data_IF_200846502592
#
_entry.id   IF_200846502592
#
_cell.length_a   1.000
_cell.length_b   1.000
_cell.length_c   1.000
_cell.angle_alpha   90.00
_cell.angle_beta   90.00
_cell.angle_gamma   90.00
#
_symmetry.space_group_name_H-M   'P 1'
#
loop_
_entity.id
_entity.type
_entity.pdbx_description
1 polymer ?
#
# COMPACT_ATOMS: atom_id res chain seq x y z
N UNK A 1 14.05 -16.64 9.83
CA UNK A 1 12.93 -15.40 10.63
C UNK A 1 12.05 -15.90 11.02
N UNK A 2 10.98 -15.59 11.70
CA UNK A 2 9.86 -15.42 12.51
C UNK A 2 8.94 -14.97 11.86
N UNK A 3 7.51 -15.22 11.82
CA UNK A 3 6.42 -14.28 11.74
C UNK A 3 6.54 -13.28 12.34
N UNK A 4 6.91 -13.45 13.32
CA UNK A 4 6.67 -12.10 14.53
C UNK A 4 8.04 -11.10 14.24
N UNK A 5 9.22 -11.73 13.24
CA UNK A 5 9.94 -10.44 13.13
C UNK A 5 9.60 -9.83 11.57
N UNK A 6 8.47 -10.54 10.74
CA UNK A 6 8.10 -10.22 9.56
C UNK A 6 7.17 -8.81 10.13
N UNK A 7 6.23 -9.24 11.24
CA UNK A 7 5.74 -8.62 11.34
C UNK A 7 6.10 -7.06 11.71
N UNK A 8 6.86 -7.11 12.68
CA UNK A 8 7.65 -5.97 13.26
C UNK A 8 8.16 -5.40 12.38
N UNK A 9 9.07 -6.11 10.93
CA UNK A 9 9.34 -4.73 9.37
C UNK A 9 8.24 -4.20 8.73
N UNK A 10 7.05 -5.26 8.55
CA UNK A 10 6.26 -4.86 7.80
C UNK A 10 5.10 -3.51 8.58
N UNK A 11 5.37 -3.72 9.87
CA UNK A 11 5.00 -1.98 11.35
C UNK A 11 5.84 -1.43 10.59
N UNK A 12 7.05 -1.83 10.90
CA UNK A 12 8.19 -0.05 10.72
C UNK A 12 7.68 0.12 9.62
N UNK A 13 7.70 -0.41 8.47
CA UNK A 13 7.75 0.26 6.95
C UNK A 13 6.29 0.95 7.34
N UNK A 14 5.13 0.37 7.54
CA UNK A 14 3.65 1.25 7.67
C UNK A 14 3.93 2.73 8.39
N UNK A 15 4.52 2.50 9.36
CA UNK A 15 4.67 3.78 10.50
C UNK A 15 5.71 4.91 9.63
N UNK A 16 6.60 4.22 8.74
CA UNK A 16 7.52 4.88 7.73
C UNK A 16 7.09 5.95 6.63
N UNK A 17 6.17 4.50 5.96
CA UNK A 17 5.50 5.26 4.98
C UNK A 17 4.00 6.01 5.31
N UNK A 18 3.73 6.54 6.33
CA UNK A 18 2.65 7.03 6.88
C UNK A 18 3.05 8.45 7.20
N UNK A 19 4.68 8.44 7.84
CA UNK A 19 5.11 9.45 8.57
C UNK A 19 5.27 10.40 6.88
N UNK A 20 5.99 9.22 6.06
CA UNK A 20 6.60 10.18 4.57
C UNK A 20 4.98 10.44 4.13
N UNK A 21 3.83 10.07 4.04
CA UNK A 21 2.68 10.72 3.05
C UNK A 21 1.94 11.81 4.10
N UNK A 22 2.48 12.64 5.34
CA UNK A 22 1.81 13.61 6.38
C UNK A 22 2.72 14.85 5.73
N UNK A 23 4.14 14.24 5.83
CA UNK A 23 5.46 15.53 5.47
C UNK A 23 5.25 16.01 3.95
N UNK A 24 5.66 14.52 3.60
CA UNK A 24 6.02 14.82 1.82
C UNK A 24 5.72 14.48 0.87
N UNK A 25 4.72 13.71 0.87
CA UNK A 25 3.80 12.89 -0.15
C UNK A 25 1.89 13.06 0.37
N UNK A 26 1.33 14.02 0.77
CA UNK A 26 -0.06 14.24 0.81
C UNK A 26 -1.21 13.54 -0.20
N UNK A 27 -0.66 13.62 -1.31
CA UNK A 27 -1.23 13.02 -2.56
C UNK A 27 -1.40 11.44 -2.69
N UNK A 28 -0.35 10.93 -1.71
CA UNK A 28 -0.90 9.37 -1.12
C UNK A 28 -1.77 9.49 -0.26
N UNK A 29 -2.37 10.38 0.28
CA UNK A 29 -3.62 10.58 1.52
C UNK A 29 -5.12 10.72 1.15
N UNK A 30 -5.22 10.77 -0.48
CA UNK A 30 -6.04 11.19 -1.52
C UNK A 30 -5.87 9.69 -2.55
N UNK A 31 -7.21 9.47 -2.93
CA UNK A 31 -7.31 8.28 -3.77
C UNK A 31 -9.06 8.91 -4.62
N UNK A 32 -8.63 8.48 -6.20
CA UNK A 32 -10.07 9.15 -7.38
C UNK A 32 -10.63 7.49 -7.59
N UNK A 33 -11.72 7.84 -8.05
CA UNK A 33 -12.50 6.77 -8.77
C UNK A 33 -13.50 7.01 -9.90
N UNK A 34 -13.31 6.90 -10.78
CA UNK A 34 -14.40 7.19 -11.92
C UNK A 34 -15.65 6.54 -11.61
N UNK A 35 -16.93 6.93 -10.88
CA UNK A 35 -18.19 6.11 -10.88
C UNK A 35 -18.86 6.20 -12.08
N UNK A 36 -20.06 5.55 -12.65
CA UNK A 36 -20.39 5.61 -13.49
C UNK A 36 -21.82 5.88 -12.90
N UNK A 37 -22.45 6.51 -13.73
CA UNK A 37 -24.45 6.66 -13.46
C UNK A 37 -24.54 6.79 -14.47
N UNK A 38 -26.11 6.15 -14.19
CA UNK A 38 -26.94 5.93 -15.84
C UNK A 38 -26.93 7.03 -16.99
N UNK A 39 -26.52 8.73 -16.52
CA UNK A 39 -26.49 9.72 -16.81
C UNK A 39 -25.36 10.45 -17.38
N UNK A 40 -24.29 9.54 -16.51
CA UNK A 40 -23.03 9.56 -17.01
C UNK A 40 -21.73 9.52 -15.72
N UNK A 41 -20.56 9.87 -16.31
CA UNK A 41 -19.28 9.51 -15.25
C UNK A 41 -18.93 10.95 -14.26
N UNK A 42 -18.47 10.34 -13.07
CA UNK A 42 -17.99 11.51 -12.35
C UNK A 42 -16.82 10.86 -11.58
N UNK A 43 -15.75 11.81 -11.12
CA UNK A 43 -14.58 11.20 -10.69
C UNK A 43 -14.90 12.11 -9.30
N UNK A 44 -14.80 10.52 -8.35
CA UNK A 44 -14.89 11.01 -6.55
C UNK A 44 -13.55 11.05 -6.07
N UNK A 45 -13.40 11.76 -5.65
CA UNK A 45 -12.17 12.12 -4.16
C UNK A 45 -12.55 11.06 -2.93
N UNK A 46 -11.37 10.44 -2.67
CA UNK A 46 -11.52 10.25 -1.00
C UNK A 46 -10.53 10.43 -0.65
N UNK A 47 -10.65 10.76 0.73
CA UNK A 47 -9.44 11.15 1.42
C UNK A 47 -8.95 9.25 2.37
N UNK A 48 -7.91 9.15 2.43
CA UNK A 48 -7.85 7.81 2.96
C UNK A 48 -6.80 7.72 3.95
N UNK A 49 -6.55 6.46 4.83
CA UNK A 49 -5.50 6.36 5.86
C UNK A 49 -5.28 4.82 5.45
N UNK A 50 -3.67 4.63 5.95
CA UNK A 50 -3.17 3.05 5.11
C UNK A 50 -3.30 2.24 6.55
N UNK A 51 -3.25 1.00 6.11
CA UNK A 51 -3.34 -0.24 7.53
C UNK A 51 -2.78 -1.45 6.83
N UNK A 52 -2.55 -2.06 7.57
CA UNK A 52 -2.12 -3.64 7.26
C UNK A 52 -3.40 -4.35 7.84
N UNK A 53 -3.66 -5.32 6.85
CA UNK A 53 -4.39 -6.36 6.64
C UNK A 53 -3.75 -7.85 6.87
N UNK A 54 -3.70 -8.59 8.15
CA UNK A 54 -3.26 -9.67 7.93
C UNK A 54 -3.66 -10.73 7.58
N UNK A 55 -3.05 -11.81 6.88
CA UNK A 55 -3.42 -13.18 7.34
C UNK A 55 -2.16 -14.48 7.02
N UNK A 56 -2.43 -15.45 7.21
CA UNK A 56 -1.73 -16.11 7.85
C UNK A 56 -0.28 -16.06 7.07
N UNK A 57 -0.18 -15.93 5.68
CA UNK A 57 0.91 -16.23 5.15
C UNK A 57 0.76 -15.17 4.06
N UNK A 58 0.02 -14.05 4.28
CA UNK A 58 -0.22 -12.85 3.45
C UNK A 58 -0.22 -11.54 4.64
N UNK A 59 0.54 -10.54 4.02
CA UNK A 59 0.38 -8.99 4.40
C UNK A 59 -0.21 -7.92 3.45
N UNK A 60 -1.36 -7.65 3.35
CA UNK A 60 -1.91 -6.58 2.77
C UNK A 60 -1.91 -5.12 3.26
N UNK A 61 -1.41 -4.40 2.91
CA UNK A 61 -0.84 -2.57 3.28
C UNK A 61 -1.92 -2.23 2.02
N UNK A 62 -3.41 -1.52 3.06
CA UNK A 62 -4.24 -1.01 1.59
C UNK A 62 -4.71 0.08 2.49
N UNK A 63 -5.37 1.34 1.79
CA UNK A 63 -5.82 2.73 1.79
C UNK A 63 -7.19 2.33 1.72
N UNK A 64 -7.57 2.92 2.84
CA UNK A 64 -9.20 2.94 3.09
C UNK A 64 -9.62 4.20 3.46
N UNK A 65 -10.93 4.96 3.04
CA UNK A 65 -11.50 5.72 3.17
C UNK A 65 -11.68 6.01 4.18
N UNK A 66 -11.59 7.61 4.37
CA UNK A 66 -12.92 7.75 6.30
C UNK A 66 -14.11 7.76 5.89
N UNK A 67 -14.61 7.05 6.66
CA UNK A 67 -16.45 7.44 6.33
C UNK A 67 -16.65 5.91 7.52
N UNK A 68 -18.61 6.01 6.99
CA UNK A 68 -18.94 4.76 8.15
C UNK A 68 -18.11 3.50 7.62
N UNK A 69 -18.60 2.12 8.24
CA UNK A 69 -17.21 1.17 8.02
C UNK A 69 -18.04 0.39 6.21
N UNK A 70 -19.30 0.50 6.39
CA UNK A 70 -19.87 -0.40 5.39
C UNK A 70 -19.81 0.62 4.05
N UNK A 71 -19.44 1.86 3.95
CA UNK A 71 -19.37 2.64 2.66
C UNK A 71 -18.02 3.06 2.33
N UNK A 72 -16.70 2.17 3.60
CA UNK A 72 -15.49 2.80 3.41
C UNK A 72 -15.01 1.84 1.84
N UNK A 73 -14.43 2.05 1.07
CA UNK A 73 -13.91 2.16 -0.15
C UNK A 73 -12.44 1.65 0.30
N UNK A 74 -11.58 0.49 -0.30
CA UNK A 74 -10.15 -0.02 0.20
C UNK A 74 -9.79 -0.01 -1.28
N UNK A 75 -8.37 0.24 -1.10
CA UNK A 75 -7.87 0.39 -2.39
C UNK A 75 -6.29 -0.26 -2.04
N UNK A 76 -5.93 -1.58 -2.60
CA UNK A 76 -4.54 -2.53 -2.49
C UNK A 76 -3.53 -1.26 -2.76
N UNK A 77 -2.54 -1.32 -1.80
CA UNK A 77 -1.15 -0.38 -1.82
C UNK A 77 -0.26 -1.41 -2.41
N UNK A 78 0.34 -1.96 -1.16
CA UNK A 78 1.21 -3.63 -1.30
C UNK A 78 0.83 -5.09 -0.49
N UNK A 79 1.24 -5.72 -1.16
CA UNK A 79 0.73 -6.82 -0.79
C UNK A 79 2.07 -7.73 -0.62
N UNK A 80 2.10 -8.63 0.10
CA UNK A 80 3.23 -9.18 0.64
C UNK A 80 3.25 -10.97 0.96
N UNK A 81 3.86 -11.76 0.23
CA UNK A 81 3.25 -13.14 0.12
C UNK A 81 4.42 -13.89 0.72
N UNK A 82 4.11 -14.61 1.75
CA UNK A 82 5.62 -15.37 2.03
C UNK A 82 4.87 -17.00 1.74
N UNK A 83 5.80 -17.73 1.02
CA UNK A 83 5.82 -19.18 0.24
C UNK A 83 7.48 -19.71 0.91
N UNK A 84 7.00 -20.57 1.64
CA UNK A 84 8.21 -21.41 2.42
C UNK A 84 9.31 -20.07 3.34
N UNK A 85 10.65 -20.26 2.84
CA UNK A 85 11.34 -19.04 2.82
C UNK A 85 11.60 -18.04 1.77
N UNK A 86 11.05 -17.57 0.83
CA UNK A 86 10.77 -16.52 -0.28
C UNK A 86 9.65 -16.08 0.44
N UNK A 87 9.45 -14.74 -0.43
CA UNK A 87 9.08 -13.88 -0.31
C UNK A 87 8.72 -12.83 -1.78
N UNK A 88 7.57 -12.60 -1.77
CA UNK A 88 7.27 -11.93 -3.01
C UNK A 88 6.24 -10.41 -2.95
N UNK A 89 6.41 -9.59 -3.57
CA UNK A 89 5.65 -7.90 -3.21
C UNK A 89 4.95 -7.98 -4.66
N UNK A 90 3.51 -7.62 -4.28
CA UNK A 90 3.08 -7.18 -5.45
C UNK A 90 2.32 -5.98 -5.07
N UNK A 91 2.56 -4.43 -6.03
CA UNK A 91 2.74 -2.82 -5.36
C UNK A 91 2.00 -2.82 -6.50
N UNK A 92 1.30 -1.56 -6.25
CA UNK A 92 0.49 -1.06 -7.35
C UNK A 92 0.91 -0.26 -7.90
N UNK A 93 2.18 0.07 -7.66
CA UNK A 93 3.35 1.34 -8.63
C UNK A 93 4.52 0.82 -9.01
N UNK A 94 4.89 0.00 -8.47
CA UNK A 94 6.36 -0.48 -8.50
C UNK A 94 6.29 -1.61 -9.03
N UNK A 95 7.67 -2.09 -9.98
CA UNK A 95 7.95 -3.80 -10.12
C UNK A 95 7.73 -4.40 -9.55
N UNK A 96 7.21 -5.29 -9.29
CA UNK A 96 6.75 -6.79 -8.94
C UNK A 96 8.18 -7.59 -8.30
N UNK A 97 8.63 -7.61 -7.15
CA UNK A 97 9.85 -7.96 -6.60
C UNK A 97 9.30 -9.04 -6.40
N UNK A 98 9.31 -10.09 -7.15
CA UNK A 98 8.86 -11.64 -7.42
C UNK A 98 10.09 -12.35 -6.88
N UNK A 99 9.70 -13.59 -5.53
CA UNK A 99 10.64 -14.68 -5.00
C UNK A 99 11.67 -13.99 -4.58
N UNK A 100 11.98 -13.24 -3.84
CA UNK A 100 13.29 -12.97 -2.95
C UNK A 100 13.27 -13.58 -1.44
N UNK A 101 14.72 -13.98 -1.09
CA UNK A 101 15.08 -14.58 0.14
C UNK A 101 14.47 -13.36 1.65
N UNK A 102 13.95 -14.69 2.72
CA UNK A 102 13.53 -13.50 3.52
C UNK A 102 14.13 -12.19 4.14
N UNK A 103 15.62 -12.60 4.43
CA UNK A 103 16.53 -11.81 5.05
C UNK A 103 16.55 -10.56 4.26
N UNK A 104 16.40 -10.34 2.60
CA UNK A 104 16.14 -9.18 2.02
C UNK A 104 14.64 -8.45 1.88
N UNK A 105 13.70 -8.80 2.87
CA UNK A 105 12.35 -8.28 2.78
C UNK A 105 12.57 -6.34 3.72
N UNK A 106 13.44 -6.37 4.27
CA UNK A 106 13.94 -4.75 4.77
C UNK A 106 13.90 -4.19 4.11
N UNK A 107 15.38 -4.57 2.80
CA UNK A 107 15.84 -3.73 2.26
C UNK A 107 14.97 -3.50 0.40
N UNK A 108 14.45 -4.60 0.55
CA UNK A 108 13.30 -4.40 -0.10
C UNK A 108 12.01 -2.68 -0.14
N UNK A 109 11.65 -3.22 1.09
CA UNK A 109 10.60 -2.56 1.52
C UNK A 109 11.28 -0.95 1.69
N UNK A 110 12.74 -1.06 1.86
CA UNK A 110 12.97 0.65 1.78
C UNK A 110 13.36 1.02 0.42
N UNK A 111 13.42 0.43 -0.59
CA UNK A 111 13.44 0.58 -1.63
C UNK A 111 12.14 0.91 -2.67
N UNK A 112 11.11 -0.07 -2.25
CA UNK A 112 9.38 0.25 -2.68
C UNK A 112 9.19 1.75 -1.64
N UNK A 113 9.67 2.14 -0.71
CA UNK A 113 9.42 3.89 -0.32
C UNK A 113 10.32 4.60 -0.72
N UNK A 114 11.20 4.59 -1.23
CA UNK A 114 12.14 5.29 -2.16
C UNK A 114 11.63 5.63 -3.55
N UNK A 115 10.87 4.70 -4.28
CA UNK A 115 10.57 4.46 -5.28
C UNK A 115 9.03 5.20 -5.33
N UNK A 116 8.21 5.07 -4.05
CA UNK A 116 7.12 5.68 -3.95
C UNK A 116 7.46 7.48 -3.64
N UNK A 117 8.40 7.81 -3.36
CA UNK A 117 9.24 9.01 -2.95
C UNK A 117 9.62 9.50 -4.79
N UNK A 118 9.90 8.95 -5.54
CA UNK A 118 10.11 9.28 -6.86
C UNK A 118 9.29 9.53 -7.90
N UNK A 119 8.22 8.92 -7.80
CA UNK A 119 7.00 8.79 -8.72
C UNK A 119 6.53 10.01 -8.49
N UNK A 120 5.63 10.38 -9.76
CA UNK A 120 5.02 12.18 -9.95
C UNK A 120 4.32 11.87 -8.95
N UNK A 121 3.86 13.63 -8.81
CA UNK A 121 2.50 13.75 -7.99
C UNK A 121 1.20 13.56 -8.86
N UNK A 122 0.04 13.25 -8.19
CA UNK A 122 -1.13 12.69 -8.90
C UNK A 122 -1.22 10.99 -9.10
N UNK A 123 -0.05 10.36 -9.74
CA UNK A 123 0.37 9.61 -9.99
C UNK A 123 -0.50 8.30 -8.77
N UNK A 124 -0.78 8.67 -7.85
CA UNK A 124 -0.66 7.90 -6.55
C UNK A 124 -2.78 8.02 -6.67
N UNK A 125 -3.03 9.28 -6.82
CA UNK A 125 -4.41 9.69 -6.71
C UNK A 125 -5.19 9.27 -7.50
N UNK A 126 -4.80 9.30 -9.10
CA UNK A 126 -5.52 8.92 -10.03
C UNK A 126 -5.59 7.35 -10.36
N UNK A 127 -4.95 6.32 -9.09
CA UNK A 127 -4.62 4.91 -9.80
C UNK A 127 -5.61 4.00 -8.86
#
# INVERSE_FOLDING_TARGET
MTNEQIDKIVNDFLVSFNKMCVNDRKDLLERERTINYEHGSRIKKYRVTHRIKKKKDEWLIEAVSNGFWIFKRKFPLLRIVRNNNRISFYGMFTYDFPDFELHQLKSKLDTYLSNCKKQSYDTFTKS
#
